data_IF_966817055423
#
_entry.id   IF_966817055423
#
_cell.length_a   1.000
_cell.length_b   1.000
_cell.length_c   1.000
_cell.angle_alpha   90.00
_cell.angle_beta   90.00
_cell.angle_gamma   90.00
#
_symmetry.space_group_name_H-M   'P 1'
#
loop_
_entity.id
_entity.type
_entity.pdbx_description
1 polymer ?
#
# COMPACT_ATOMS: atom_id res chain seq x y z
N UNK A 1 -0.34 -3.40 -19.51
CA UNK A 1 -1.58 -3.10 -18.63
C UNK A 1 -1.65 -2.37 -17.51
N UNK A 2 -2.60 -1.47 -17.63
CA UNK A 2 -2.94 -0.49 -16.89
C UNK A 2 -4.31 -0.41 -15.71
N UNK A 3 -3.85 0.13 -14.35
CA UNK A 3 -5.40 0.11 -13.86
C UNK A 3 -5.67 1.79 -13.59
N UNK A 4 -7.28 1.64 -13.49
CA UNK A 4 -8.30 2.32 -13.10
C UNK A 4 -8.43 2.15 -11.43
N UNK A 5 -8.66 2.92 -10.58
CA UNK A 5 -8.75 3.10 -9.63
C UNK A 5 -10.26 3.96 -9.47
N UNK A 6 -11.18 3.57 -9.35
CA UNK A 6 -12.09 5.00 -9.15
C UNK A 6 -13.10 4.66 -7.44
N UNK A 7 -13.25 6.04 -7.44
CA UNK A 7 -13.94 5.61 -5.84
C UNK A 7 -15.48 5.93 -6.72
N UNK A 8 -16.60 5.02 -5.87
CA UNK A 8 -17.98 4.80 -5.90
C UNK A 8 -18.56 5.21 -4.77
N UNK A 9 -19.67 5.77 -5.11
CA UNK A 9 -20.60 6.07 -3.83
C UNK A 9 -22.00 5.32 -4.17
N UNK A 10 -21.52 3.83 -3.50
CA UNK A 10 -23.06 3.04 -3.50
C UNK A 10 -24.20 3.70 -2.80
N UNK A 11 -25.21 3.04 -2.62
CA UNK A 11 -26.22 3.09 -1.83
C UNK A 11 -26.66 2.55 -0.64
N UNK A 12 -27.50 2.39 -0.18
CA UNK A 12 -27.83 1.24 1.24
C UNK A 12 -28.27 0.36 0.74
N UNK A 13 -28.87 -0.25 -0.07
CA UNK A 13 -29.17 -1.66 -1.05
C UNK A 13 -27.30 -1.95 -1.41
N UNK A 14 -27.11 -1.13 -2.10
CA UNK A 14 -25.54 -1.86 -2.86
C UNK A 14 -24.46 -2.03 -1.64
N UNK A 15 -24.26 -1.20 -0.93
CA UNK A 15 -23.68 -1.59 0.43
C UNK A 15 -23.35 -2.29 0.98
N UNK A 16 -25.39 -3.15 1.30
CA UNK A 16 -25.49 -4.37 1.80
C UNK A 16 -25.26 -5.48 1.44
N UNK A 17 -25.40 -5.57 -0.74
CA UNK A 17 -24.97 -6.51 -1.21
C UNK A 17 -23.38 -6.77 -1.38
N UNK A 18 -22.25 -5.38 -0.85
CA UNK A 18 -21.08 -5.68 -0.72
C UNK A 18 -20.81 -6.54 0.38
N UNK A 19 -21.13 -5.89 1.72
CA UNK A 19 -20.76 -6.56 3.31
C UNK A 19 -20.98 -7.58 3.22
N UNK A 20 -22.38 -8.64 2.82
CA UNK A 20 -22.81 -9.78 2.42
C UNK A 20 -21.91 -10.32 1.55
N UNK A 21 -21.16 -9.80 0.71
CA UNK A 21 -20.20 -10.84 -0.32
C UNK A 21 -18.92 -10.75 0.33
N UNK A 22 -18.66 -9.39 1.02
CA UNK A 22 -17.47 -9.42 1.87
C UNK A 22 -17.44 -10.90 2.93
N UNK A 23 -18.71 -10.83 3.54
CA UNK A 23 -18.82 -11.58 4.76
C UNK A 23 -18.54 -13.26 4.16
N UNK A 24 -19.61 -13.26 3.06
CA UNK A 24 -19.62 -15.03 2.46
C UNK A 24 -17.94 -15.34 2.03
N UNK A 25 -16.97 -14.05 1.40
CA UNK A 25 -16.00 -14.51 1.05
C UNK A 25 -14.97 -15.29 2.28
N UNK A 26 -15.30 -13.84 2.92
CA UNK A 26 -14.36 -14.15 4.49
C UNK A 26 -15.15 -15.97 4.95
N UNK A 27 -15.88 -16.17 5.32
CA UNK A 27 -16.43 -17.40 5.72
C UNK A 27 -16.08 -18.57 4.55
N UNK A 28 -16.09 -18.40 3.58
CA UNK A 28 -15.45 -19.51 2.04
C UNK A 28 -13.77 -19.76 2.19
N UNK A 29 -13.25 -18.62 2.48
CA UNK A 29 -11.85 -18.61 3.13
C UNK A 29 -11.17 -19.55 4.02
N UNK A 30 -12.04 -19.17 5.03
CA UNK A 30 -11.96 -19.52 6.76
C UNK A 30 -12.21 -20.80 6.72
N UNK A 31 -13.52 -21.76 5.54
CA UNK A 31 -13.57 -23.13 5.60
C UNK A 31 -12.46 -23.35 5.31
N UNK A 32 -12.16 -23.55 3.96
CA UNK A 32 -11.02 -23.57 3.07
C UNK A 32 -9.73 -23.45 3.86
N UNK A 33 -9.26 -22.83 4.40
CA UNK A 33 -8.13 -22.74 5.13
C UNK A 33 -8.91 -23.91 6.75
N UNK A 34 -9.98 -23.90 7.23
CA UNK A 34 -9.74 -25.16 8.20
C UNK A 34 -9.64 -26.71 7.51
N UNK A 35 -10.10 -26.71 6.45
CA UNK A 35 -10.47 -27.83 5.44
C UNK A 35 -8.88 -28.12 5.48
N UNK A 36 -7.80 -27.90 5.19
CA UNK A 36 -6.90 -27.99 5.26
C UNK A 36 -5.91 -27.90 6.05
N UNK A 37 -6.18 -27.31 7.45
CA UNK A 37 -5.47 -27.57 8.33
C UNK A 37 -5.73 -28.88 8.91
N UNK A 38 -7.17 -29.32 9.01
CA UNK A 38 -7.76 -30.47 9.28
C UNK A 38 -6.96 -31.73 9.39
N UNK A 39 -7.42 -31.29 7.27
CA UNK A 39 -6.87 -32.57 6.25
C UNK A 39 -4.84 -33.14 6.43
N UNK A 40 -4.52 -31.58 6.74
CA UNK A 40 -2.92 -31.82 7.11
C UNK A 40 -2.83 -32.43 8.58
N UNK A 41 -3.37 -31.71 9.66
CA UNK A 41 -3.58 -32.82 10.71
C UNK A 41 -3.58 -34.22 10.73
N UNK A 42 -4.90 -34.85 9.99
CA UNK A 42 -5.07 -36.01 10.28
C UNK A 42 -4.27 -36.93 9.08
N UNK A 43 -3.92 -36.72 7.97
CA UNK A 43 -2.09 -36.85 7.18
C UNK A 43 -1.01 -37.77 8.02
N UNK A 44 -0.71 -36.67 8.40
CA UNK A 44 0.71 -36.33 9.69
C UNK A 44 0.73 -37.22 10.37
N UNK A 45 -0.35 -36.70 11.54
CA UNK A 45 -0.54 -37.41 12.65
C UNK A 45 -1.06 -39.04 12.82
N UNK A 46 -2.52 -39.22 11.69
CA UNK A 46 -2.77 -40.15 11.92
C UNK A 46 -2.08 -41.45 10.35
N UNK A 47 -2.20 -40.98 9.73
CA UNK A 47 -1.76 -41.69 8.32
C UNK A 47 -0.46 -41.93 7.87
N UNK A 48 0.33 -40.93 8.40
CA UNK A 48 1.93 -40.50 8.09
C UNK A 48 1.97 -40.51 6.80
N UNK A 49 1.09 -39.56 5.83
CA UNK A 49 1.51 -39.66 4.11
C UNK A 49 1.50 -38.03 4.41
N UNK A 50 1.75 -37.83 2.57
CA UNK A 50 2.05 -36.40 2.28
C UNK A 50 0.55 -35.68 1.40
N UNK A 51 -0.64 -36.53 1.56
CA UNK A 51 -2.18 -36.36 0.70
C UNK A 51 -2.74 -35.68 0.87
N UNK A 52 -2.45 -34.86 2.01
CA UNK A 52 -3.72 -34.04 2.62
C UNK A 52 -3.81 -32.47 1.88
N UNK A 53 -2.96 -32.05 1.15
CA UNK A 53 -3.52 -31.08 0.45
C UNK A 53 -4.90 -30.96 -0.38
N UNK A 54 -5.69 -30.16 -0.09
CA UNK A 54 -6.95 -30.22 -0.55
C UNK A 54 -6.86 -28.71 -1.58
N UNK A 55 -6.78 -29.03 -3.10
CA UNK A 55 -7.30 -28.07 -4.21
C UNK A 55 -7.95 -27.61 -4.03
N UNK A 56 -7.78 -26.00 -4.69
CA UNK A 56 -8.73 -25.28 -4.73
C UNK A 56 -9.86 -25.96 -5.61
N UNK A 57 -9.57 -26.49 -6.69
CA UNK A 57 -10.82 -26.69 -7.66
C UNK A 57 -11.45 -27.73 -7.02
N UNK A 58 -10.91 -28.80 -5.87
CA UNK A 58 -11.35 -29.43 -5.27
C UNK A 58 -12.50 -29.14 -4.07
N UNK A 59 -12.22 -28.15 -3.37
CA UNK A 59 -13.17 -27.14 -2.60
C UNK A 59 -14.32 -26.79 -3.45
N UNK A 60 -13.83 -26.18 -4.39
CA UNK A 60 -14.81 -24.98 -5.19
C UNK A 60 -16.14 -26.09 -5.49
N UNK A 61 -15.41 -27.33 -6.03
CA UNK A 61 -16.31 -28.49 -5.91
C UNK A 61 -17.23 -28.73 -5.05
N UNK A 62 -16.70 -28.43 -3.86
CA UNK A 62 -17.10 -29.14 -1.99
C UNK A 62 -18.38 -27.72 -2.26
N UNK A 63 -17.49 -26.93 -1.72
CA UNK A 63 -18.49 -25.63 -1.93
C UNK A 63 -19.97 -25.55 -2.72
N UNK A 64 -19.79 -26.05 -3.59
CA UNK A 64 -21.01 -25.17 -4.82
C UNK A 64 -21.78 -26.48 -4.30
N UNK A 65 -21.15 -28.24 -4.50
CA UNK A 65 -22.40 -29.52 -4.14
C UNK A 65 -22.96 -29.75 -3.02
N UNK A 66 -22.14 -29.47 -1.87
CA UNK A 66 -22.60 -29.92 -0.55
C UNK A 66 -22.59 -28.74 0.49
N UNK A 67 -21.35 -27.74 1.25
CA UNK A 67 -21.68 -26.81 2.06
C UNK A 67 -22.68 -26.03 1.58
N UNK A 68 -22.98 -25.49 0.22
CA UNK A 68 -24.31 -24.62 -0.34
C UNK A 68 -25.36 -25.35 0.24
N UNK A 69 -25.86 -26.92 0.81
CA UNK A 69 -26.87 -27.02 1.06
C UNK A 69 -26.90 -26.43 2.52
N UNK A 70 -26.06 -26.63 3.23
CA UNK A 70 -26.10 -26.11 4.64
C UNK A 70 -25.99 -24.94 4.67
N UNK A 71 -25.61 -24.09 3.45
CA UNK A 71 -25.37 -22.26 4.02
C UNK A 71 -25.96 -22.28 2.41
N UNK A 72 -27.35 -21.67 2.56
CA UNK A 72 -27.76 -21.72 1.19
C UNK A 72 -27.00 -20.61 0.71
N UNK A 73 -27.40 -19.41 1.87
CA UNK A 73 -26.77 -17.77 1.37
C UNK A 73 -25.30 -17.68 1.03
N UNK A 74 -24.57 -18.91 0.34
CA UNK A 74 -23.07 -18.88 -0.28
C UNK A 74 -23.82 -18.97 -1.98
N UNK A 75 -24.67 -18.89 -2.13
CA UNK A 75 -25.15 -19.34 -3.31
C UNK A 75 -25.62 -17.61 -3.95
N UNK A 76 -26.08 -16.79 -2.91
CA UNK A 76 -26.86 -15.25 -3.12
C UNK A 76 -25.39 -14.57 -3.97
N UNK A 77 -24.33 -14.87 -3.53
CA UNK A 77 -23.05 -14.48 -4.57
C UNK A 77 -22.74 -14.78 -5.72
N UNK A 78 -22.05 -13.95 -6.31
CA UNK A 78 -21.27 -15.01 -7.65
C UNK A 78 -20.26 -15.77 -7.31
N UNK A 79 -20.57 -17.07 -7.78
CA UNK A 79 -19.80 -18.23 -8.38
C UNK A 79 -18.04 -17.81 -8.39
N UNK A 80 -18.22 -16.76 -9.37
CA UNK A 80 -16.46 -16.29 -10.06
C UNK A 80 -15.82 -15.41 -8.83
N UNK A 81 -16.54 -14.78 -7.64
CA UNK A 81 -16.13 -14.31 -6.49
C UNK A 81 -15.86 -15.14 -5.38
N UNK A 82 -16.58 -16.03 -5.49
CA UNK A 82 -16.22 -17.56 -4.75
C UNK A 82 -15.06 -18.58 -5.07
N UNK A 83 -15.44 -18.46 -6.16
CA UNK A 83 -14.24 -19.36 -6.97
C UNK A 83 -12.67 -18.43 -6.66
N UNK A 84 -12.47 -17.34 -6.79
CA UNK A 84 -11.06 -16.44 -6.75
C UNK A 84 -10.74 -15.91 -5.26
N UNK A 85 -11.89 -16.40 -4.66
CA UNK A 85 -11.48 -16.27 -2.91
C UNK A 85 -10.97 -17.39 -2.57
N UNK A 86 -11.08 -18.40 -3.22
CA UNK A 86 -10.62 -19.94 -2.82
C UNK A 86 -9.17 -20.03 -3.63
N UNK A 87 -9.32 -19.67 -4.64
CA UNK A 87 -8.10 -19.82 -5.31
C UNK A 87 -6.48 -18.48 -4.88
N UNK A 88 -7.02 -17.85 -3.81
CA UNK A 88 -6.22 -16.38 -3.41
C UNK A 88 -5.92 -17.43 -2.02
N UNK A 89 -6.59 -17.90 -1.41
CA UNK A 89 -6.80 -19.01 -0.20
C UNK A 89 -5.69 -20.03 -0.37
N UNK A 90 -5.54 -20.35 -1.53
CA UNK A 90 -4.56 -21.84 -1.77
C UNK A 90 -3.84 -21.13 -2.17
N UNK A 91 -3.09 -20.01 -2.90
CA UNK A 91 -1.99 -19.32 -2.94
C UNK A 91 -1.07 -18.77 -2.06
N UNK A 92 -2.27 -18.49 -0.94
CA UNK A 92 -1.75 -17.92 0.17
C UNK A 92 -0.62 -19.39 0.74
N UNK A 93 -1.38 -20.63 0.73
CA UNK A 93 -0.59 -21.59 1.27
C UNK A 93 0.48 -22.11 0.42
N UNK A 94 0.31 -22.04 -1.02
CA UNK A 94 1.41 -22.37 -1.77
C UNK A 94 2.63 -21.82 -1.78
N UNK A 95 2.10 -19.89 -1.50
CA UNK A 95 3.58 -19.48 -1.02
C UNK A 95 4.24 -19.71 0.16
N UNK A 96 3.51 -19.84 1.48
CA UNK A 96 3.98 -20.60 3.21
C UNK A 96 4.89 -21.23 2.18
N UNK A 97 4.62 -23.22 1.53
CA UNK A 97 5.00 -23.77 1.74
C UNK A 97 6.70 -23.55 0.72
N UNK A 98 6.26 -22.97 -0.35
CA UNK A 98 7.56 -22.43 -0.96
C UNK A 98 8.65 -21.53 -0.25
N UNK A 99 8.02 -20.71 0.44
CA UNK A 99 9.42 -20.04 1.62
C UNK A 99 8.62 -19.81 2.75
N UNK A 100 8.95 -20.96 3.62
CA UNK A 100 8.66 -20.87 4.79
C UNK A 100 9.40 -19.73 6.19
N UNK A 101 10.54 -19.42 5.14
CA UNK A 101 11.66 -18.38 6.02
C UNK A 101 10.72 -16.85 6.06
N UNK A 102 10.51 -16.41 5.05
CA UNK A 102 9.98 -15.16 4.60
C UNK A 102 8.55 -15.29 4.47
N UNK A 103 8.20 -16.17 4.52
CA UNK A 103 6.47 -16.05 4.48
C UNK A 103 5.35 -16.77 5.92
N UNK A 104 4.60 -15.53 6.39
CA UNK A 104 3.97 -16.51 7.27
C UNK A 104 2.64 -17.74 6.97
N UNK A 105 2.61 -18.55 7.99
CA UNK A 105 1.52 -19.60 8.06
C UNK A 105 0.08 -18.51 7.67
N UNK A 106 -1.13 -19.15 6.65
CA UNK A 106 -2.02 -18.05 6.43
C UNK A 106 -2.99 -18.19 7.45
N UNK A 107 -3.56 -16.62 7.44
CA UNK A 107 -4.03 -16.76 9.08
C UNK A 107 -5.69 -16.38 8.62
N UNK A 108 -6.33 -16.96 9.31
CA UNK A 108 -8.42 -17.08 9.61
C UNK A 108 -8.53 -15.66 9.46
N UNK A 109 -8.93 -15.16 8.75
CA UNK A 109 -10.28 -13.87 8.65
C UNK A 109 -10.87 -13.68 9.60
N UNK A 110 -10.89 -12.42 9.67
CA UNK A 110 -11.68 -11.91 11.31
C UNK A 110 -12.53 -10.50 10.51
N UNK A 111 -13.77 -10.12 10.53
CA UNK A 111 -14.36 -8.92 10.48
C UNK A 111 -13.40 -7.34 11.03
N UNK A 112 -12.61 -7.40 11.93
CA UNK A 112 -12.11 -6.57 12.59
C UNK A 112 -10.65 -6.93 12.69
N UNK A 113 -10.06 -7.53 12.68
CA UNK A 113 -8.60 -8.02 12.72
C UNK A 113 -7.89 -8.05 11.71
N UNK A 114 -8.62 -8.94 10.06
CA UNK A 114 -8.46 -9.20 9.12
C UNK A 114 -9.24 -9.50 7.98
N UNK A 115 -9.98 -8.49 7.95
CA UNK A 115 -10.86 -8.67 7.29
C UNK A 115 -10.89 -8.77 5.68
N UNK A 116 -11.76 -9.28 4.93
CA UNK A 116 -11.35 -9.73 3.27
C UNK A 116 -11.80 -8.12 3.21
N UNK A 117 -11.24 -7.30 2.04
CA UNK A 117 -11.42 -6.30 1.65
C UNK A 117 -11.70 -6.04 0.53
N UNK A 118 -11.57 -7.15 -0.81
CA UNK A 118 -12.00 -7.17 -2.14
C UNK A 118 -12.55 -8.63 -2.31
N UNK A 119 -13.37 -8.12 -3.30
CA UNK A 119 -13.83 -9.39 -4.42
C UNK A 119 -13.70 -9.08 -5.87
N UNK A 120 -13.96 -10.00 -6.46
CA UNK A 120 -13.40 -10.20 -8.01
C UNK A 120 -15.00 -9.79 -8.39
N UNK A 121 -15.04 -9.16 -9.76
CA UNK A 121 -16.62 -8.98 -10.74
C UNK A 121 -15.96 -9.59 -12.01
N UNK A 122 -17.24 -10.19 -12.56
CA UNK A 122 -17.19 -10.17 -13.66
C UNK A 122 -16.78 -9.16 -14.95
N UNK A 123 -15.50 -8.99 -15.45
CA UNK A 123 -15.44 -8.31 -16.61
C UNK A 123 -16.51 -7.53 -17.35
N UNK A 124 -17.38 -9.07 -18.20
CA UNK A 124 -18.16 -8.79 -19.16
C UNK A 124 -19.87 -7.93 -18.60
N UNK A 125 -20.07 -7.11 -18.76
CA UNK A 125 -21.16 -6.49 -19.00
C UNK A 125 -20.40 -4.99 -17.82
N UNK A 126 -19.30 -4.65 -17.81
CA UNK A 126 -18.84 -3.21 -16.92
C UNK A 126 -18.73 -2.16 -18.20
N UNK A 127 -19.85 -1.29 -17.99
CA UNK A 127 -19.76 -0.56 -18.56
C UNK A 127 -20.05 1.26 -18.13
N UNK A 128 -19.34 1.92 -19.29
CA UNK A 128 -19.34 3.40 -19.26
C UNK A 128 -20.19 4.44 -19.54
N UNK A 129 -21.50 3.87 -20.24
CA UNK A 129 -22.54 4.29 -20.64
C UNK A 129 -23.24 5.50 -19.89
N UNK A 130 -23.39 5.68 -18.53
CA UNK A 130 -24.08 7.05 -17.99
C UNK A 130 -22.69 7.96 -17.64
N UNK A 131 -22.65 9.22 -17.20
CA UNK A 131 -21.95 10.26 -17.30
C UNK A 131 -21.71 9.48 -15.83
N UNK A 132 -20.65 9.83 -14.67
CA UNK A 132 -20.16 9.33 -13.80
C UNK A 132 -20.91 8.39 -13.25
N UNK A 133 -21.39 6.96 -13.71
CA UNK A 133 -22.16 6.24 -13.25
C UNK A 133 -21.16 5.19 -14.11
N UNK A 134 -20.70 3.71 -13.28
CA UNK A 134 -20.22 2.36 -13.65
C UNK A 134 -21.16 1.19 -13.49
N UNK A 135 -21.95 0.99 -14.65
CA UNK A 135 -22.44 -0.55 -14.46
C UNK A 135 -21.98 -1.64 -14.06
N UNK A 136 -22.08 -2.18 -12.93
CA UNK A 136 -21.35 -3.20 -12.56
C UNK A 136 -21.97 -4.23 -12.37
N UNK A 137 -21.77 -5.86 -12.53
CA UNK A 137 -22.83 -6.62 -12.97
C UNK A 137 -23.81 -7.21 -11.59
N UNK A 138 -23.67 -7.07 -10.43
CA UNK A 138 -24.10 -7.42 -9.01
C UNK A 138 -24.46 -6.05 -8.39
N UNK A 139 -24.16 -4.70 -8.97
CA UNK A 139 -24.42 -3.31 -7.99
C UNK A 139 -25.21 -2.95 -8.43
N UNK A 140 -25.19 -3.19 -10.57
CA UNK A 140 -25.77 -1.96 -11.48
C UNK A 140 -24.87 -0.36 -11.21
N UNK A 141 -25.60 0.12 -11.74
CA UNK A 141 -25.33 1.50 -12.24
C UNK A 141 -25.04 1.87 -10.22
N UNK A 142 -23.70 2.19 -10.51
CA UNK A 142 -23.19 3.12 -9.11
C UNK A 142 -22.22 3.78 -9.13
N UNK A 143 -22.56 5.46 -8.83
CA UNK A 143 -22.00 6.43 -8.83
C UNK A 143 -20.51 6.67 -8.52
N UNK A 144 -20.03 7.50 -9.40
CA UNK A 144 -18.49 7.42 -8.90
C UNK A 144 -17.96 8.81 -8.92
N UNK A 145 -16.96 9.10 -8.24
CA UNK A 145 -16.10 10.51 -8.19
C UNK A 145 -15.20 10.15 -9.62
N UNK A 146 -15.67 11.39 -10.44
CA UNK A 146 -14.71 11.48 -11.76
C UNK A 146 -13.72 12.35 -11.39
N UNK A 147 -11.95 11.82 -11.06
CA UNK A 147 -11.12 12.76 -11.32
C UNK A 147 -10.67 13.30 -12.43
N UNK A 148 -11.50 12.75 -13.88
CA UNK A 148 -10.77 13.67 -14.91
C UNK A 148 -10.71 12.73 -15.82
N UNK A 149 -10.90 11.49 -15.56
CA UNK A 149 -10.75 10.07 -16.53
C UNK A 149 -11.92 10.28 -18.10
N UNK A 150 -13.52 10.62 -17.98
CA UNK A 150 -14.30 11.15 -18.60
C UNK A 150 -13.48 12.34 -19.58
N UNK A 151 -12.95 12.88 -19.33
CA UNK A 151 -12.42 14.49 -19.90
C UNK A 151 -11.40 13.74 -20.64
N UNK A 152 -10.52 12.87 -20.22
CA UNK A 152 -9.10 12.34 -20.77
C UNK A 152 -9.47 11.27 -21.67
N UNK A 153 -10.68 10.97 -21.69
CA UNK A 153 -10.98 9.98 -22.69
C UNK A 153 -11.00 8.50 -22.30
N UNK A 154 -10.37 8.19 -21.25
CA UNK A 154 -10.34 7.22 -21.02
C UNK A 154 -11.21 5.85 -20.31
N UNK A 155 -12.01 6.51 -19.96
CA UNK A 155 -13.23 6.04 -20.12
C UNK A 155 -14.25 5.57 -20.92
N UNK A 156 -14.24 5.22 -21.54
CA UNK A 156 -15.55 4.52 -22.73
C UNK A 156 -16.06 3.69 -23.05
N UNK A 157 -16.49 3.32 -23.49
CA UNK A 157 -16.87 1.48 -23.79
C UNK A 157 -16.21 0.56 -24.06
N UNK A 158 -15.20 1.20 -25.30
CA UNK A 158 -14.02 0.33 -25.76
C UNK A 158 -13.46 0.15 -24.76
N UNK A 159 -13.54 0.35 -23.52
CA UNK A 159 -12.26 -0.16 -22.62
C UNK A 159 -11.33 -1.63 -22.41
N UNK A 160 -10.69 -2.03 -22.93
CA UNK A 160 -10.52 -3.38 -23.22
C UNK A 160 -9.68 -4.02 -21.33
N UNK A 161 -11.09 -4.23 -21.07
CA UNK A 161 -11.02 -4.58 -19.25
C UNK A 161 -10.49 -6.17 -19.34
N UNK A 162 -9.58 -6.40 -18.47
CA UNK A 162 -9.40 -7.80 -18.26
C UNK A 162 -9.64 -8.56 -17.18
N UNK A 163 -9.77 -7.16 -16.03
CA UNK A 163 -10.53 -7.65 -14.66
C UNK A 163 -10.97 -6.82 -13.70
N UNK A 164 -11.95 -6.94 -12.91
CA UNK A 164 -12.18 -6.00 -11.89
C UNK A 164 -12.57 -6.20 -10.61
N UNK A 165 -12.48 -5.65 -9.51
CA UNK A 165 -12.47 -5.45 -8.51
C UNK A 165 -13.28 -4.88 -7.50
N UNK A 166 -14.23 -4.65 -6.77
CA UNK A 166 -14.94 -4.07 -5.63
C UNK A 166 -13.71 -4.09 -4.71
N UNK A 167 -13.65 -2.91 -4.09
CA UNK A 167 -12.46 -2.71 -2.73
C UNK A 167 -13.35 -1.97 -1.89
N UNK A 168 -13.15 -2.42 -0.56
CA UNK A 168 -13.42 -1.63 0.95
C UNK A 168 -12.66 -1.32 1.37
N UNK A 169 -12.12 -0.06 1.54
CA UNK A 169 -11.04 0.50 2.37
C UNK A 169 -10.97 0.40 3.97
N UNK A 170 -9.80 0.58 4.52
CA UNK A 170 -9.90 0.63 6.16
C UNK A 170 -10.54 1.37 6.90
N UNK A 171 -11.15 2.53 6.15
CA UNK A 171 -11.91 3.84 6.37
C UNK A 171 -13.15 3.94 5.96
N UNK A 172 -13.59 2.38 5.29
CA UNK A 172 -15.17 2.35 4.44
C UNK A 172 -15.40 2.86 3.72
N UNK A 173 -14.20 3.46 2.97
CA UNK A 173 -14.78 4.27 1.22
C UNK A 173 -14.71 2.83 0.26
N UNK A 174 -15.97 2.92 -0.60
CA UNK A 174 -15.86 1.87 -1.64
C UNK A 174 -15.04 2.15 -2.86
N UNK A 175 -14.65 1.45 -3.92
CA UNK A 175 -13.75 1.96 -4.94
C UNK A 175 -14.21 0.33 -6.22
N UNK A 176 -14.18 0.54 -7.31
CA UNK A 176 -13.57 -0.70 -8.20
C UNK A 176 -12.54 -0.21 -8.51
N UNK A 177 -11.60 -1.46 -8.98
CA UNK A 177 -10.41 -0.91 -9.38
C UNK A 177 -10.67 -2.42 -10.37
N UNK A 178 -10.32 -1.66 -11.86
CA UNK A 178 -10.22 -1.64 -13.34
C UNK A 178 -9.07 -2.16 -13.63
N UNK A 179 -8.51 -2.98 -14.48
CA UNK A 179 -7.30 -4.01 -15.06
C UNK A 179 -8.03 -3.75 -16.58
N UNK A 180 -6.91 -2.58 -17.63
CA UNK A 180 -7.30 -2.99 -18.79
C UNK A 180 -5.94 -3.10 -19.52
N UNK A 181 -6.26 -3.47 -20.62
CA UNK A 181 -5.16 -3.35 -21.73
C UNK A 181 -4.97 -1.96 -22.42
N UNK A 182 -3.98 -1.75 -22.41
CA UNK A 182 -3.46 -0.36 -22.84
C UNK A 182 -2.51 -0.63 -23.84
N UNK A 183 -3.13 0.03 -25.21
CA UNK A 183 -2.10 -0.37 -26.51
C UNK A 183 -1.46 0.70 -27.07
N UNK A 184 -1.53 2.18 -26.26
CA UNK A 184 0.14 2.84 -26.03
C UNK A 184 1.24 2.03 -25.72
N UNK A 185 1.89 2.08 -26.80
CA UNK A 185 3.65 2.14 -27.03
C UNK A 185 3.90 2.68 -25.41
N UNK A 186 4.72 2.63 -24.89
CA UNK A 186 5.47 3.68 -24.21
C UNK A 186 6.27 4.29 -24.72
N UNK A 187 6.04 6.17 -24.12
CA UNK A 187 6.52 7.17 -24.50
C UNK A 187 8.14 6.79 -24.47
N UNK A 188 8.60 7.09 -26.16
CA UNK A 188 9.89 7.30 -25.98
C UNK A 188 10.21 8.42 -24.87
N UNK A 189 11.56 8.28 -24.78
CA UNK A 189 12.26 9.24 -23.48
C UNK A 189 13.31 9.88 -23.89
N UNK A 190 13.57 10.74 -24.45
CA UNK A 190 14.73 11.55 -25.39
C UNK A 190 15.35 12.20 -24.32
N UNK A 191 15.35 11.89 -23.02
CA UNK A 191 16.38 12.74 -22.10
C UNK A 191 17.67 12.24 -22.30
N UNK A 192 18.91 12.57 -21.89
CA UNK A 192 20.03 12.58 -21.46
C UNK A 192 20.64 11.98 -20.20
N UNK A 193 19.22 12.87 -19.23
CA UNK A 193 20.41 12.91 -18.11
C UNK A 193 19.71 12.40 -16.55
N UNK A 194 19.75 12.33 -15.70
CA UNK A 194 19.14 11.54 -15.13
C UNK A 194 18.65 12.65 -13.45
N UNK A 195 18.19 11.56 -12.32
CA UNK A 195 17.95 12.02 -11.16
C UNK A 195 18.68 11.20 -10.04
N UNK A 196 19.47 11.96 -9.14
CA UNK A 196 19.79 11.39 -7.93
C UNK A 196 19.03 12.09 -6.54
N UNK A 197 18.03 10.89 -6.05
CA UNK A 197 17.63 11.55 -4.81
C UNK A 197 18.12 10.42 -3.45
N UNK A 198 18.08 11.40 -2.32
CA UNK A 198 18.85 11.43 -1.23
C UNK A 198 17.09 11.21 -0.42
N UNK A 199 16.50 10.25 0.31
CA UNK A 199 15.50 10.09 1.88
C UNK A 199 15.92 10.63 2.73
N UNK A 200 15.32 11.53 3.15
CA UNK A 200 15.68 11.73 4.43
C UNK A 200 14.47 12.25 5.24
N UNK A 201 14.86 11.92 7.15
CA UNK A 201 13.72 12.35 8.01
C UNK A 201 13.66 13.57 8.17
N UNK A 202 14.57 14.92 7.82
CA UNK A 202 14.28 16.35 7.94
C UNK A 202 14.05 16.98 6.71
N UNK A 203 14.60 16.39 5.59
CA UNK A 203 14.41 16.66 4.85
C UNK A 203 13.90 15.41 3.66
N UNK A 204 12.25 15.56 2.97
CA UNK A 204 11.85 14.42 2.50
C UNK A 204 12.73 14.16 1.96
N UNK A 205 13.09 14.75 0.57
CA UNK A 205 13.68 13.95 -0.27
C UNK A 205 14.37 15.68 -1.14
N UNK A 206 16.20 15.29 -1.04
CA UNK A 206 17.33 15.92 -1.82
C UNK A 206 17.32 15.28 -2.97
N UNK A 207 17.03 16.01 -3.97
CA UNK A 207 16.81 15.61 -5.73
C UNK A 207 18.48 16.78 -6.24
N UNK A 208 19.12 15.93 -7.14
CA UNK A 208 19.74 16.39 -7.86
C UNK A 208 19.37 16.24 -9.44
N UNK A 209 19.51 17.09 -10.17
CA UNK A 209 19.09 17.42 -11.46
C UNK A 209 20.62 17.67 -12.10
N UNK A 210 20.80 16.74 -13.04
CA UNK A 210 21.77 16.36 -14.16
C UNK A 210 22.14 17.36 -15.24
N UNK A 211 20.19 17.35 -15.80
CA UNK A 211 20.11 18.29 -16.62
C UNK A 211 20.28 20.08 -16.63
N UNK A 212 20.10 20.54 -15.46
CA UNK A 212 20.02 21.80 -14.84
C UNK A 212 21.36 22.00 -14.01
N UNK A 213 21.91 20.96 -13.53
CA UNK A 213 23.38 21.01 -12.30
C UNK A 213 22.20 21.77 -11.25
N UNK A 214 21.53 21.04 -10.62
CA UNK A 214 20.61 21.98 -9.66
C UNK A 214 20.45 20.75 -8.52
N UNK A 215 20.34 21.37 -7.45
CA UNK A 215 19.63 20.56 -5.83
C UNK A 215 18.33 21.24 -5.52
N UNK A 216 17.34 20.45 -5.39
CA UNK A 216 16.00 20.67 -4.61
C UNK A 216 16.00 19.73 -3.37
N UNK A 217 15.51 20.35 -2.86
CA UNK A 217 15.29 20.30 -1.17
C UNK A 217 13.82 20.54 -0.91
N UNK A 218 13.14 18.95 -1.29
CA UNK A 218 11.66 18.54 -0.97
C UNK A 218 11.34 19.02 1.19
N UNK A 219 10.65 19.79 1.26
CA UNK A 219 10.31 20.08 2.32
C UNK A 219 9.53 18.60 3.40
N UNK A 220 9.88 18.12 4.42
CA UNK A 220 8.90 16.96 4.68
C UNK A 220 7.66 17.40 5.11
N UNK A 221 6.56 16.72 4.91
CA UNK A 221 5.14 17.41 5.03
C UNK A 221 4.70 17.90 6.54
N UNK A 222 5.20 16.52 7.44
CA UNK A 222 5.15 17.55 8.78
C UNK A 222 6.11 17.93 9.37
N UNK A 223 6.50 18.85 8.66
CA UNK A 223 7.55 19.88 9.27
C UNK A 223 6.34 21.31 9.50
N UNK A 224 7.20 21.74 10.30
CA UNK A 224 6.40 23.08 10.56
C UNK A 224 5.41 23.55 11.50
N UNK A 225 5.28 24.23 12.41
CA UNK A 225 4.17 25.12 12.85
C UNK A 225 3.07 24.78 12.76
N UNK A 226 2.77 25.08 11.38
CA UNK A 226 1.23 24.85 10.86
C UNK A 226 1.23 24.03 10.27
N UNK A 227 1.96 22.82 10.00
CA UNK A 227 1.76 21.44 9.65
C UNK A 227 -0.11 20.92 9.79
N UNK A 228 -0.68 20.89 8.76
CA UNK A 228 -1.95 19.70 8.50
C UNK A 228 -1.79 18.72 9.48
N UNK A 229 -0.76 17.93 8.81
CA UNK A 229 -0.74 16.66 9.54
C UNK A 229 -0.26 16.38 11.00
N UNK A 230 0.69 17.40 11.62
CA UNK A 230 0.35 17.82 12.95
C UNK A 230 -0.57 17.85 13.81
N UNK A 231 -1.53 19.13 13.15
CA UNK A 231 -2.80 19.31 13.83
C UNK A 231 -3.73 18.26 13.58
N UNK A 232 -3.65 17.60 13.00
CA UNK A 232 -4.53 16.20 12.44
C UNK A 232 -3.88 15.15 14.40
N UNK A 233 -2.38 15.21 13.65
CA UNK A 233 -2.26 14.33 14.97
C UNK A 233 -2.15 14.35 16.23
N UNK A 234 -2.25 16.13 16.29
CA UNK A 234 -2.77 16.38 17.70
C UNK A 234 -4.08 16.02 18.22
N UNK A 235 -5.15 16.48 17.59
CA UNK A 235 -6.18 15.79 17.46
C UNK A 235 -6.46 14.55 17.94
N UNK A 236 -5.65 13.65 17.08
CA UNK A 236 -5.87 12.12 17.48
C UNK A 236 -5.19 11.85 19.00
N UNK A 237 -4.57 12.30 19.85
CA UNK A 237 -3.25 12.50 20.69
C UNK A 237 -4.64 12.72 21.48
N UNK A 238 -5.02 13.93 21.77
CA UNK A 238 -6.18 14.46 22.92
C UNK A 238 -7.17 13.57 23.22
N UNK A 239 -7.71 12.94 21.94
CA UNK A 239 -9.11 12.01 21.42
C UNK A 239 -8.63 10.37 22.47
N UNK A 240 -6.89 10.03 22.23
CA UNK A 240 -6.85 8.69 22.69
C UNK A 240 -6.58 9.03 24.33
N UNK A 241 -6.44 10.06 24.83
CA UNK A 241 -6.18 10.35 26.13
C UNK A 241 -7.63 10.54 27.07
N UNK A 242 -8.65 11.17 26.25
CA UNK A 242 -9.97 11.00 26.49
C UNK A 242 -10.11 9.16 26.73
N UNK A 243 -10.31 8.46 25.31
CA UNK A 243 -10.64 7.23 25.64
C UNK A 243 -9.56 6.46 26.56
N UNK A 244 -8.61 6.70 26.78
CA UNK A 244 -7.68 6.13 28.23
C UNK A 244 -8.53 6.60 29.69
N UNK A 245 -8.81 7.84 29.73
CA UNK A 245 -9.51 8.15 30.79
C UNK A 245 -10.71 7.89 31.34
N UNK A 246 -11.66 7.72 30.27
CA UNK A 246 -12.76 6.56 30.25
C UNK A 246 -12.83 5.25 30.31
N UNK A 247 -11.83 4.27 30.10
CA UNK A 247 -11.12 3.59 30.61
C UNK A 247 -10.52 3.08 31.27
N UNK A 248 -10.32 3.96 32.56
CA UNK A 248 -9.38 3.98 33.66
C UNK A 248 -10.53 4.05 34.78
N UNK A 249 -11.72 4.98 34.16
CA UNK A 249 -12.90 5.60 35.42
C UNK A 249 -13.54 3.87 35.05
N UNK A 250 -13.66 3.28 34.00
CA UNK A 250 -14.25 2.16 34.03
C UNK A 250 -14.00 1.00 34.49
N UNK A 251 -12.79 0.97 34.70
CA UNK A 251 -11.57 -0.04 35.69
C UNK A 251 -11.82 -0.08 36.99
N UNK A 252 -11.91 1.33 37.08
CA UNK A 252 -12.57 1.73 38.69
C UNK A 252 -13.53 1.14 39.64
N UNK A 253 -14.44 1.18 38.46
CA UNK A 253 -15.77 0.94 39.03
C UNK A 253 -16.53 -0.88 38.97
N UNK A 254 -15.24 -1.13 38.52
CA UNK A 254 -15.35 -2.81 38.78
C UNK A 254 -16.68 -3.56 38.45
N UNK A 255 -16.58 -4.77 37.77
CA UNK A 255 -17.80 -5.61 37.65
C UNK A 255 -17.89 -5.26 36.16
N UNK A 256 -16.95 -4.93 35.29
CA UNK A 256 -17.36 -4.39 33.41
C UNK A 256 -16.91 -5.78 33.04
N UNK A 257 -17.41 -6.27 32.10
CA UNK A 257 -16.39 -7.57 31.36
C UNK A 257 -15.48 -6.68 30.28
N UNK A 258 -14.35 -7.45 30.09
CA UNK A 258 -13.30 -6.66 29.26
C UNK A 258 -13.79 -6.50 28.24
N UNK A 259 -14.38 -7.61 27.09
CA UNK A 259 -15.14 -6.58 26.15
C UNK A 259 -16.07 -5.38 26.40
N UNK A 260 -17.17 -4.82 27.57
CA UNK A 260 -17.67 -3.37 27.62
C UNK A 260 -16.08 -2.88 27.98
N UNK A 261 -15.26 -2.91 28.42
CA UNK A 261 -14.52 -1.75 28.90
C UNK A 261 -13.82 -1.05 27.81
N UNK A 262 -13.74 -1.61 26.46
CA UNK A 262 -13.07 -0.57 25.35
C UNK A 262 -14.61 0.14 24.54
N UNK A 263 -15.57 -1.09 25.07
CA UNK A 263 -16.88 -0.60 23.42
C UNK A 263 -17.85 -0.30 24.41
N UNK A 264 -18.02 1.16 24.13
CA UNK A 264 -19.27 1.96 24.67
C UNK A 264 -19.27 3.18 23.42
N UNK A 265 -20.75 3.18 22.97
CA UNK A 265 -21.14 4.37 22.41
C UNK A 265 -20.65 5.40 22.21
N UNK A 266 -19.93 6.00 23.65
CA UNK A 266 -19.03 7.57 23.34
C UNK A 266 -17.51 7.06 22.94
N UNK A 267 -17.33 5.48 23.44
CA UNK A 267 -16.04 5.29 23.02
C UNK A 267 -16.08 4.87 21.68
N UNK A 268 -16.26 4.29 21.41
CA UNK A 268 -16.93 3.98 19.52
C UNK A 268 -16.73 5.36 18.94
N UNK A 269 -17.73 6.43 19.26
CA UNK A 269 -17.73 7.55 18.38
C UNK A 269 -16.13 7.83 18.41
N UNK A 270 -15.55 8.30 19.70
CA UNK A 270 -14.15 8.44 19.72
C UNK A 270 -13.11 8.08 18.74
N UNK A 271 -13.30 6.78 18.75
CA UNK A 271 -12.81 6.28 17.50
C UNK A 271 -13.34 6.18 16.06
N UNK A 272 -14.51 6.79 16.13
CA UNK A 272 -14.69 7.05 14.64
C UNK A 272 -14.31 8.59 14.31
N UNK A 273 -13.69 9.55 15.54
CA UNK A 273 -13.11 10.79 15.04
C UNK A 273 -11.77 10.38 14.56
N UNK A 274 -11.08 9.70 15.25
CA UNK A 274 -9.75 9.12 15.34
C UNK A 274 -9.76 8.29 13.86
N UNK A 275 -10.63 7.55 13.59
CA UNK A 275 -10.59 7.23 11.88
C UNK A 275 -10.60 8.59 11.60
N UNK A 276 -11.33 9.24 10.99
CA UNK A 276 -11.58 9.82 10.39
C UNK A 276 -10.15 11.46 10.29
N UNK A 277 -9.32 11.41 11.14
CA UNK A 277 -8.59 12.41 11.35
C UNK A 277 -7.28 11.45 10.39
N UNK A 278 -7.11 10.03 10.89
CA UNK A 278 -6.15 8.71 10.59
C UNK A 278 -5.90 8.94 8.88
N UNK A 279 -7.49 8.59 8.28
CA UNK A 279 -8.27 9.24 6.76
C UNK A 279 -7.56 10.57 6.10
N UNK A 280 -7.64 11.32 7.06
CA UNK A 280 -7.19 12.85 6.34
C UNK A 280 -5.65 12.78 6.40
N UNK A 281 -4.92 11.74 7.29
CA UNK A 281 -3.36 12.06 7.23
C UNK A 281 -2.90 11.55 6.05
N UNK A 282 -3.28 10.14 5.78
CA UNK A 282 -3.02 8.92 5.00
C UNK A 282 -3.39 9.80 3.50
N UNK A 283 -4.88 10.14 3.43
CA UNK A 283 -4.96 11.10 1.98
C UNK A 283 -4.01 11.99 1.70
N UNK A 284 -3.55 12.95 2.34
CA UNK A 284 -2.39 13.82 2.32
C UNK A 284 -1.30 13.40 1.85
N UNK A 285 -0.80 12.56 2.48
CA UNK A 285 0.54 11.87 2.23
C UNK A 285 0.13 11.29 1.06
N UNK A 286 -0.69 10.35 0.31
CA UNK A 286 -1.06 9.84 -0.56
C UNK A 286 -1.24 10.51 -1.68
N UNK A 287 -1.68 12.45 -1.46
CA UNK A 287 -1.54 13.25 -2.52
C UNK A 287 0.11 14.08 -2.60
N UNK A 288 0.49 14.09 -1.57
CA UNK A 288 2.05 14.48 -1.38
C UNK A 288 3.02 13.61 -2.65
N UNK A 289 2.61 12.38 -1.84
CA UNK A 289 3.88 11.23 -2.88
C UNK A 289 3.57 11.29 -4.33
N UNK A 290 2.00 11.03 -4.46
CA UNK A 290 1.83 10.86 -6.08
C UNK A 290 1.93 12.28 -7.16
N UNK A 291 2.07 13.77 -6.24
CA UNK A 291 2.10 14.61 -6.71
C UNK A 291 3.95 15.21 -6.87
N UNK A 292 4.94 14.35 -6.05
CA UNK A 292 5.96 14.53 -6.50
C UNK A 292 6.57 13.35 -7.17
N UNK A 293 5.80 12.69 -7.18
CA UNK A 293 5.80 11.09 -8.14
C UNK A 293 5.71 12.15 -9.75
N UNK A 294 4.94 12.17 -9.52
CA UNK A 294 4.42 13.14 -10.99
C UNK A 294 4.93 14.26 -11.40
N UNK A 295 5.68 15.05 -10.76
CA UNK A 295 6.76 16.12 -10.81
C UNK A 295 8.33 15.31 -11.42
N UNK A 296 8.79 14.40 -10.98
CA UNK A 296 9.54 13.50 -11.16
C UNK A 296 10.01 13.08 -12.37
N UNK A 297 8.63 12.05 -13.07
CA UNK A 297 8.07 11.75 -14.13
C UNK A 297 7.52 11.98 -14.93
N UNK A 298 6.73 13.09 -15.05
CA UNK A 298 5.68 13.58 -16.38
C UNK A 298 6.26 14.74 -16.23
N UNK A 299 6.81 15.84 -15.55
CA UNK A 299 7.39 17.21 -15.51
C UNK A 299 9.02 17.11 -16.08
N UNK A 300 9.55 16.37 -14.97
CA UNK A 300 11.37 16.41 -15.43
C UNK A 300 11.97 15.10 -16.65
N UNK A 301 10.94 14.21 -16.73
CA UNK A 301 11.30 12.87 -17.11
C UNK A 301 12.58 13.00 -17.74
N UNK A 302 13.31 12.46 -16.50
CA UNK A 302 14.52 12.00 -16.85
C UNK A 302 15.29 10.94 -17.67
N UNK A 303 16.04 10.58 -18.03
CA UNK A 303 16.48 9.27 -18.66
C UNK A 303 16.38 8.54 -17.43
N UNK A 304 17.01 8.29 -16.14
CA UNK A 304 16.48 7.64 -15.15
C UNK A 304 16.34 7.91 -13.91
N UNK A 305 16.47 7.73 -12.89
CA UNK A 305 16.31 7.59 -11.08
C UNK A 305 17.11 7.19 -10.39
N UNK A 306 18.13 7.47 -9.88
CA UNK A 306 18.65 6.40 -8.78
C UNK A 306 18.33 6.88 -7.42
N UNK A 307 18.02 6.06 -6.50
CA UNK A 307 17.68 6.19 -5.00
C UNK A 307 18.31 4.70 -4.66
N UNK A 308 18.96 5.12 -2.87
CA UNK A 308 19.14 4.20 -2.20
C UNK A 308 17.93 3.05 -1.77
N UNK A 309 19.10 1.80 -1.96
CA UNK A 309 18.10 0.89 -1.30
C UNK A 309 17.43 0.64 0.52
N UNK A 310 16.58 1.66 0.70
CA UNK A 310 16.30 1.54 2.11
C UNK A 310 15.21 0.60 1.82
N UNK A 311 15.94 -0.53 3.29
CA UNK A 311 15.30 -1.32 3.80
C UNK A 311 14.13 -0.78 5.03
N UNK A 312 13.22 -0.65 5.02
CA UNK A 312 12.28 0.54 5.92
C UNK A 312 12.07 -0.62 7.12
N UNK A 313 11.30 -1.24 7.02
CA UNK A 313 11.60 -2.77 7.70
C UNK A 313 12.48 -2.80 8.84
N UNK A 314 14.09 -3.15 8.37
CA UNK A 314 15.33 -3.52 8.93
C UNK A 314 15.61 -2.18 10.06
N UNK A 315 15.23 -1.03 9.48
CA UNK A 315 15.57 0.27 10.01
C UNK A 315 14.26 0.71 10.98
N UNK A 316 13.20 -0.08 10.50
CA UNK A 316 11.95 0.10 11.89
C UNK A 316 12.22 -0.98 13.48
N UNK A 317 13.12 -1.89 12.75
CA UNK A 317 13.39 -3.31 13.85
C UNK A 317 14.78 -3.29 14.23
N UNK A 318 15.66 -1.97 13.85
CA UNK A 318 16.63 -1.45 14.68
C UNK A 318 16.50 -0.94 15.86
N UNK A 319 17.11 -2.02 17.22
CA UNK A 319 17.01 -1.53 18.29
C UNK A 319 18.01 0.16 19.09
N UNK A 320 18.51 0.43 17.75
CA UNK A 320 19.65 1.47 17.34
C UNK A 320 19.08 3.01 17.75
N UNK A 321 17.42 2.64 17.10
CA UNK A 321 16.64 4.10 16.83
C UNK A 321 15.98 4.30 18.03
N UNK A 322 16.07 5.47 18.68
CA UNK A 322 14.64 5.60 19.88
C UNK A 322 13.23 5.61 18.67
N UNK A 323 12.29 5.76 19.55
CA UNK A 323 10.99 5.50 19.82
C UNK A 323 10.38 6.53 18.74
N UNK A 324 11.29 7.93 18.86
CA UNK A 324 10.66 9.08 18.41
C UNK A 324 11.25 9.23 16.77
N UNK A 325 12.51 8.57 16.18
CA UNK A 325 12.99 8.55 15.17
C UNK A 325 12.05 7.00 14.60
N UNK A 326 11.63 6.21 14.96
CA UNK A 326 10.94 4.84 14.06
C UNK A 326 9.88 5.56 13.97
N UNK A 327 8.76 6.32 14.67
CA UNK A 327 7.88 7.05 14.39
C UNK A 327 8.06 8.08 13.40
N UNK A 328 8.95 8.96 13.07
CA UNK A 328 9.42 10.08 11.70
C UNK A 328 9.49 8.71 10.79
N UNK A 329 10.16 7.90 10.68
CA UNK A 329 10.33 7.06 9.34
C UNK A 329 8.90 6.43 8.93
N UNK A 330 8.58 5.93 9.90
CA UNK A 330 7.37 5.23 9.56
C UNK A 330 6.43 6.38 9.17
N UNK A 331 6.52 7.43 9.33
CA UNK A 331 5.56 8.40 8.76
C UNK A 331 5.84 8.90 7.22
N UNK A 332 7.00 8.58 7.09
CA UNK A 332 8.22 9.45 5.61
C UNK A 332 7.37 8.49 4.43
N UNK A 333 6.81 7.25 4.83
CA UNK A 333 6.04 6.56 3.57
C UNK A 333 6.90 6.31 2.89
N UNK A 334 8.19 5.45 2.70
CA UNK A 334 9.47 5.83 1.59
C UNK A 334 8.88 4.37 0.69
N UNK A 335 8.43 3.42 1.21
CA UNK A 335 8.05 2.20 1.20
C UNK A 335 7.10 2.79 0.06
N UNK A 336 6.21 3.70 0.24
CA UNK A 336 5.08 3.73 -0.82
C UNK A 336 5.24 4.67 -1.87
N UNK A 337 6.50 5.60 -1.66
CA UNK A 337 7.25 6.61 -2.70
C UNK A 337 7.29 5.57 -3.59
N UNK A 338 8.68 4.77 -3.37
CA UNK A 338 9.35 3.88 -4.16
C UNK A 338 8.60 2.89 -4.81
N UNK A 339 6.91 2.36 -4.64
CA UNK A 339 6.40 2.06 -4.96
C UNK A 339 5.61 2.63 -6.07
N UNK A 340 4.90 3.99 -5.74
CA UNK A 340 4.54 4.56 -6.64
C UNK A 340 5.56 5.18 -7.54
N UNK A 341 6.90 5.89 -7.46
CA UNK A 341 7.88 5.83 -7.98
C UNK A 341 8.48 5.18 -9.29
N UNK A 342 8.45 3.92 -8.95
CA UNK A 342 8.67 2.79 -9.75
C UNK A 342 7.99 2.88 -10.81
N UNK A 343 6.41 2.33 -10.36
CA UNK A 343 4.96 2.37 -11.16
C UNK A 343 5.04 3.60 -12.31
N UNK A 344 4.97 4.91 -11.86
CA UNK A 344 4.99 5.89 -12.96
C UNK A 344 6.33 6.32 -14.07
N UNK A 345 7.71 6.00 -13.11
CA UNK A 345 8.35 5.80 -14.07
C UNK A 345 9.17 4.83 -15.25
N UNK A 346 8.30 3.55 -14.78
CA UNK A 346 8.16 2.95 -16.07
C UNK A 346 7.26 3.21 -16.84
N UNK A 347 5.97 3.30 -16.66
CA UNK A 347 4.70 3.90 -17.79
C UNK A 347 5.34 5.10 -18.22
N UNK A 348 6.39 5.56 -18.42
CA UNK A 348 7.03 6.89 -18.54
C UNK A 348 8.15 6.55 -19.40
N UNK A 349 8.80 5.41 -19.33
CA UNK A 349 10.16 4.99 -19.94
C UNK A 349 11.75 5.53 -19.42
N UNK A 350 11.25 5.30 -17.93
CA UNK A 350 12.35 6.05 -17.34
C UNK A 350 12.70 4.98 -16.55
N UNK A 351 13.89 4.89 -16.58
CA UNK A 351 14.75 3.72 -15.62
C UNK A 351 14.88 4.09 -14.08
N UNK A 352 14.26 3.05 -12.74
CA UNK A 352 14.81 3.39 -11.77
C UNK A 352 15.85 2.71 -11.67
N UNK A 353 16.84 2.99 -10.93
CA UNK A 353 17.88 2.30 -10.26
C UNK A 353 18.34 2.39 -8.71
N UNK A 354 18.59 1.40 -7.97
CA UNK A 354 18.57 1.15 -6.97
C UNK A 354 20.18 1.09 -6.49
N UNK A 355 20.66 1.86 -6.18
CA UNK A 355 22.10 1.97 -5.24
C UNK A 355 22.38 0.98 -4.35
N UNK A 356 23.25 0.16 -5.08
CA UNK A 356 23.71 -0.91 -3.82
C UNK A 356 23.51 -0.28 -2.12
N UNK A 357 22.93 -1.60 -1.67
CA UNK A 357 22.87 -1.35 -0.18
C UNK A 357 24.32 -0.57 1.09
N UNK A 358 25.20 -1.06 0.30
CA UNK A 358 26.46 -0.56 0.75
C UNK A 358 27.03 0.54 0.09
N UNK A 359 26.38 0.99 -0.59
CA UNK A 359 26.70 2.63 -1.24
C UNK A 359 27.14 3.35 -0.07
N UNK A 360 28.02 3.76 -0.09
CA UNK A 360 28.25 4.74 1.31
C UNK A 360 27.81 6.63 0.58
N UNK A 361 26.68 6.71 -0.11
CA UNK A 361 26.37 8.10 -0.76
C UNK A 361 26.67 9.12 0.18
N UNK A 362 26.36 9.41 0.93
CA UNK A 362 26.83 10.52 2.30
C UNK A 362 28.15 10.48 2.66
N UNK A 363 28.95 9.80 2.73
CA UNK A 363 30.21 9.62 3.17
C UNK A 363 31.31 10.17 1.97
N UNK A 364 31.31 9.27 0.80
CA UNK A 364 31.95 9.75 -0.49
C UNK A 364 32.00 11.19 -0.70
N UNK A 365 33.44 11.95 -0.92
CA UNK A 365 32.99 13.24 -1.57
C UNK A 365 32.90 13.12 -2.84
N UNK A 366 31.66 13.62 -3.66
CA UNK A 366 31.52 13.68 -4.79
C UNK A 366 32.47 14.56 -5.62
N UNK A 367 33.14 16.08 -4.92
CA UNK A 367 34.40 15.73 -6.00
C UNK A 367 35.67 14.99 -6.16
N UNK A 368 35.99 14.43 -4.62
CA UNK A 368 37.13 13.24 -4.97
C UNK A 368 37.15 12.36 -5.07
N UNK A 369 36.42 11.31 -4.64
CA UNK A 369 35.61 10.42 -4.14
C UNK A 369 36.70 9.56 -2.55
N UNK A 370 36.69 10.84 -2.02
CA UNK A 370 37.51 10.37 -0.88
C UNK A 370 36.39 9.89 0.07
N UNK A 371 36.45 8.92 1.00
CA UNK A 371 35.40 8.24 2.29
C UNK A 371 35.66 9.17 3.00
N UNK A 372 34.80 10.25 3.22
CA UNK A 372 35.46 10.74 5.06
C UNK A 372 34.29 9.83 5.98
N UNK A 373 35.16 10.10 7.37
CA UNK A 373 34.28 9.24 8.65
C UNK A 373 33.42 10.58 9.14
N UNK A 374 32.14 10.32 8.88
CA UNK A 374 30.90 11.25 9.17
C UNK A 374 29.92 10.54 10.18
N UNK A 375 29.41 11.29 11.10
CA UNK A 375 28.42 10.72 11.81
C UNK A 375 26.77 10.85 11.26
N UNK A 376 25.96 10.34 12.06
CA UNK A 376 24.78 11.12 11.46
C UNK A 376 24.07 12.43 11.93
N UNK A 377 24.63 12.87 12.79
CA UNK A 377 24.81 14.31 13.20
C UNK A 377 25.12 15.40 12.44
N UNK A 378 26.27 15.04 11.77
CA UNK A 378 27.14 15.89 10.77
C UNK A 378 26.07 16.37 9.63
N UNK A 379 25.59 17.42 9.25
CA UNK A 379 24.69 17.98 8.14
C UNK A 379 25.76 18.92 7.05
N UNK A 380 27.05 19.27 7.95
CA UNK A 380 27.92 19.57 7.21
C UNK A 380 29.73 19.36 6.88
N UNK A 381 30.29 18.76 5.79
CA UNK A 381 31.45 18.57 5.72
C UNK A 381 32.29 18.55 5.20
N UNK A 382 33.80 19.21 5.67
CA UNK A 382 34.69 19.68 5.14
C UNK A 382 35.61 18.18 4.59
N UNK A 383 35.67 17.91 3.53
CA UNK A 383 36.39 17.07 2.86
C UNK A 383 37.66 17.25 3.34
N UNK A 384 38.62 15.77 4.41
CA UNK A 384 39.62 15.67 4.67
C UNK A 384 40.56 15.68 3.58
N UNK A 385 40.15 15.35 2.32
CA UNK A 385 41.69 15.37 1.22
C UNK A 385 41.19 16.76 0.07
N UNK A 386 40.73 16.87 -0.22
CA UNK A 386 40.18 18.43 -1.06
C UNK A 386 39.67 19.43 -0.84
N UNK A 387 39.47 19.70 0.74
CA UNK A 387 39.30 20.59 1.85
C UNK A 387 37.75 20.89 0.97
N UNK A 388 36.92 20.63 0.28
CA UNK A 388 35.72 21.02 -0.01
C UNK A 388 34.44 20.58 1.02
N UNK A 389 34.03 21.97 1.17
CA UNK A 389 32.96 21.85 2.37
C UNK A 389 31.20 21.75 1.33
N UNK A 390 30.77 20.58 1.77
CA UNK A 390 29.14 20.14 1.36
C UNK A 390 28.48 19.84 2.53
N UNK A 391 27.15 20.14 2.02
CA UNK A 391 26.01 19.93 2.73
C UNK A 391 25.69 18.35 2.98
N UNK A 392 25.86 17.45 3.58
CA UNK A 392 25.65 16.08 3.34
C UNK A 392 24.65 15.65 2.33
N UNK A 393 23.32 15.43 2.63
CA UNK A 393 22.35 15.40 1.99
C UNK A 393 22.43 15.54 0.44
N UNK A 394 23.05 16.96 -0.05
CA UNK A 394 23.10 17.11 -1.37
C UNK A 394 24.22 16.50 -1.70
N UNK A 395 25.06 16.19 -1.57
CA UNK A 395 26.33 15.39 -1.96
C UNK A 395 26.04 13.89 -1.90
N UNK A 396 25.24 13.56 -1.04
CA UNK A 396 24.70 12.28 -0.97
C UNK A 396 24.12 12.10 -2.61
N UNK A 397 22.56 13.07 -2.55
CA UNK A 397 21.99 13.22 -4.28
C UNK A 397 22.94 13.22 -5.50
N UNK A 398 23.81 14.08 -5.47
CA UNK A 398 24.82 14.28 -6.95
C UNK A 398 25.54 12.81 -6.25
N UNK A 399 26.21 11.75 -5.50
CA UNK A 399 26.61 10.72 -5.53
C UNK A 399 25.59 9.11 -5.72
N UNK A 400 24.78 9.78 -5.74
CA UNK A 400 23.41 9.15 -6.56
C UNK A 400 23.07 9.15 -7.36
N UNK A 401 23.09 10.11 -7.92
CA UNK A 401 23.31 10.37 -9.74
C UNK A 401 24.29 9.71 -10.20
N UNK A 402 25.55 9.56 -10.18
CA UNK A 402 26.58 9.14 -10.64
C UNK A 402 26.99 7.61 -10.25
N UNK A 403 26.21 7.14 -9.29
CA UNK A 403 26.16 5.65 -8.99
C UNK A 403 26.42 4.96 -9.84
N UNK A 404 27.77 4.16 -10.59
CA UNK A 404 27.69 2.96 -11.19
C UNK A 404 27.13 1.78 -10.70
N UNK A 405 27.11 1.60 -9.50
CA UNK A 405 26.67 0.14 -8.76
C UNK A 405 25.58 0.59 -8.05
N UNK A 406 24.42 -0.02 -9.32
CA UNK A 406 23.23 -0.05 -8.99
C UNK A 406 22.42 -1.24 -9.89
N UNK A 407 21.25 -1.53 -9.14
CA UNK A 407 20.20 -2.49 -10.07
C UNK A 407 19.35 -1.84 -10.38
N UNK A 408 18.70 -2.48 -11.82
CA UNK A 408 17.72 -1.66 -12.30
C UNK A 408 16.70 -2.76 -12.14
N UNK A 409 15.21 -1.45 -11.45
CA UNK A 409 13.69 -2.14 -11.28
C UNK A 409 13.14 -2.45 -12.55
N UNK A 410 12.76 -3.57 -13.19
CA UNK A 410 11.88 -3.67 -14.01
C UNK A 410 10.11 -3.28 -13.87
#
# INVERSE_FOLDING_TARGET
>A
MKVIKLRIIPNDKQIDIIEQTLGTLRFIYNQYLGANIKSYKYHTEELHDNKWFISGYDFDKYVNHDLSKDYPWIKEISSKARKDMIMNAEKAFKKFFKDKEKTEFPKFKSKKKNPVKSFFIIKDGIRFDKPRCVWLPILHYTEFIDKGYYRKGILNDDLDISSARVIKDSYGRYFVSILYKDTQSLPINYNTSGLGIDLGVKTYATIYDGTYDRIFKIKHPWKGSNSKLKKYQNHIDALMKVISSKIEIKKKTGGIPATELYHSKSIDMLWSKIRKYRRKIHDYMDDFIKKLCNTLTVKAKPLYITIEDLHVNELLTDNKLSVKQNDRIAKSNWYKFREILSKMATSNGIMIRIANKYFASSKICHNCGHKNNITLSDRTITCKHCGQTFDRDSNAAMNLYDCKNYIVLE
#
